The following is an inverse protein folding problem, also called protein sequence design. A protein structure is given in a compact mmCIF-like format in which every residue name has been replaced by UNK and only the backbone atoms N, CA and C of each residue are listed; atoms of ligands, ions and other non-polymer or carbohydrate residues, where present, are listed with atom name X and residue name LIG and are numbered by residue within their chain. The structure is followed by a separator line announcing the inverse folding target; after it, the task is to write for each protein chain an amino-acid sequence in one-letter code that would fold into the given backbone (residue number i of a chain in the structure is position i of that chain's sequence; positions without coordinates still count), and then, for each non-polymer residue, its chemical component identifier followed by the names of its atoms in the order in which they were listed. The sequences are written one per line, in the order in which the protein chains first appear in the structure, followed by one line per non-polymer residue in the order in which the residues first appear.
data_IF_651750822807
#
_entry.id   IF_651750822807
#
_cell.length_a   1.000
_cell.length_b   1.000
_cell.length_c   1.000
_cell.angle_alpha   90.00
_cell.angle_beta   90.00
_cell.angle_gamma   90.00
#
_symmetry.space_group_name_H-M   'P 1'
#
loop_
_entity.id
_entity.type
_entity.pdbx_description
1 polymer ?
#
# COMPACT_ATOMS: atom_id res chain seq x y z
N UNK A 1 -4.33 -5.60 -10.52
CA UNK A 1 -3.96 -4.64 -12.02
C UNK A 1 -3.72 -5.76 -13.03
N UNK A 2 -4.34 -6.11 -13.98
CA UNK A 2 -3.75 -7.15 -15.49
C UNK A 2 -2.54 -6.59 -16.19
N UNK A 3 -1.87 -7.03 -16.81
CA UNK A 3 -0.62 -6.27 -17.05
C UNK A 3 -1.03 -5.67 -18.10
N UNK A 4 -1.74 -5.67 -19.16
CA UNK A 4 -2.28 -4.33 -20.22
C UNK A 4 -2.66 -3.21 -19.33
N UNK A 5 -3.25 -2.84 -18.60
CA UNK A 5 -3.13 -1.99 -17.76
C UNK A 5 -2.05 -1.24 -16.92
N UNK A 6 -1.09 -1.74 -16.10
CA UNK A 6 0.50 -1.69 -16.03
C UNK A 6 1.13 -1.52 -16.88
N UNK A 7 1.38 -1.28 -18.17
CA UNK A 7 1.88 -1.20 -19.29
C UNK A 7 1.11 0.45 -20.18
N UNK A 8 -0.11 0.45 -19.67
CA UNK A 8 -0.67 1.57 -19.76
C UNK A 8 -0.08 3.19 -19.22
N UNK A 9 0.10 3.97 -20.08
CA UNK A 9 1.07 4.85 -19.34
C UNK A 9 -0.65 6.30 -18.55
N UNK A 10 -0.67 6.47 -19.27
CA UNK A 10 -2.31 6.91 -19.34
C UNK A 10 -2.96 6.67 -18.14
N UNK A 11 -3.64 5.15 -18.13
CA UNK A 11 -4.09 4.71 -16.61
C UNK A 11 -3.33 5.08 -15.63
N UNK A 12 -2.22 4.45 -15.38
CA UNK A 12 -0.83 4.63 -14.75
C UNK A 12 -0.66 5.87 -13.88
N UNK A 13 -0.64 6.77 -14.71
CA UNK A 13 -0.76 8.54 -14.26
C UNK A 13 -2.25 9.11 -13.68
N UNK A 14 -3.47 7.94 -14.07
CA UNK A 14 -4.62 8.38 -13.67
C UNK A 14 -4.27 7.79 -12.35
N UNK A 15 -4.58 6.62 -12.43
CA UNK A 15 -4.61 5.86 -11.08
C UNK A 15 -3.73 6.24 -10.06
N UNK A 16 -2.26 6.71 -10.58
CA UNK A 16 -1.59 7.18 -9.10
C UNK A 16 -1.67 8.62 -8.99
N UNK A 17 -2.58 9.43 -9.33
CA UNK A 17 -2.62 10.54 -9.38
C UNK A 17 -3.08 11.26 -7.84
N UNK A 18 -3.40 10.34 -7.16
CA UNK A 18 -4.24 11.13 -5.31
C UNK A 18 -2.86 10.49 -4.85
N UNK A 19 -1.79 9.55 -5.48
CA UNK A 19 -0.93 8.52 -4.33
C UNK A 19 0.16 9.50 -4.36
N UNK A 20 0.41 9.51 -3.03
CA UNK A 20 1.62 10.56 -2.85
C UNK A 20 2.64 9.75 -3.39
N UNK A 21 2.94 8.54 -3.24
CA UNK A 21 3.81 7.64 -3.29
C UNK A 21 4.24 7.87 -5.14
N UNK A 22 3.30 7.91 -5.42
CA UNK A 22 2.78 7.47 -7.28
C UNK A 22 3.26 6.21 -7.80
N UNK A 23 2.96 5.41 -6.97
CA UNK A 23 3.89 3.99 -7.60
C UNK A 23 2.80 2.84 -6.67
N UNK A 24 2.82 1.85 -7.50
CA UNK A 24 2.22 0.40 -6.79
C UNK A 24 3.44 -0.12 -5.43
N UNK A 25 3.26 -0.01 -4.24
CA UNK A 25 4.13 -0.28 -3.27
C UNK A 25 4.53 -2.10 -3.58
N UNK A 26 5.71 -2.28 -3.59
CA UNK A 26 6.56 -3.18 -3.59
C UNK A 26 6.19 -4.38 -2.09
N UNK A 27 5.95 -5.66 -2.53
CA UNK A 27 5.69 -6.65 -1.34
C UNK A 27 6.35 -6.35 -0.47
N UNK A 28 7.40 -6.19 -0.73
CA UNK A 28 8.22 -6.02 0.89
C UNK A 28 7.90 -4.58 1.76
N UNK A 29 7.41 -3.64 0.93
CA UNK A 29 7.18 -2.68 1.79
C UNK A 29 5.62 -3.01 2.50
N UNK A 30 5.03 -4.19 2.60
CA UNK A 30 3.71 -4.29 2.80
C UNK A 30 4.03 -5.63 3.76
N UNK A 31 5.20 -6.85 3.42
CA UNK A 31 5.68 -7.28 4.49
C UNK A 31 6.09 -6.59 6.01
N UNK A 32 6.84 -5.71 5.87
CA UNK A 32 7.12 -5.08 7.41
C UNK A 32 6.24 -5.02 8.05
N UNK A 33 5.00 -4.26 8.11
CA UNK A 33 4.05 -4.54 8.94
C UNK A 33 2.97 -5.40 9.01
N UNK A 34 3.08 -6.60 8.41
CA UNK A 34 2.70 -7.93 8.54
C UNK A 34 3.67 -8.63 9.80
N UNK A 35 5.01 -8.41 9.06
CA UNK A 35 5.91 -8.84 10.53
C UNK A 35 5.75 -8.14 11.54
N UNK A 36 5.85 -7.32 11.89
CA UNK A 36 5.51 -6.26 13.30
C UNK A 36 4.24 -6.70 13.69
N UNK A 37 3.25 -6.87 12.87
CA UNK A 37 1.39 -7.66 13.53
C UNK A 37 1.71 -9.04 14.00
N UNK A 38 3.00 -9.93 13.65
CA UNK A 38 2.98 -10.95 13.85
C UNK A 38 4.57 -11.03 15.38
N UNK A 39 4.87 -10.07 15.45
CA UNK A 39 5.98 -9.79 16.39
C UNK A 39 4.96 -9.72 17.88
N UNK A 40 6.01 -10.07 18.96
CA UNK A 40 5.55 -9.59 20.27
C UNK A 40 5.41 -8.16 20.30
N UNK A 41 5.87 -7.27 19.92
CA UNK A 41 5.73 -6.38 20.31
C UNK A 41 4.14 -5.62 19.60
N UNK A 42 3.60 -6.44 18.77
CA UNK A 42 2.21 -5.61 18.65
C UNK A 42 1.04 -6.76 19.60
N UNK A 43 1.87 -7.20 20.76
CA UNK A 43 1.21 -8.05 21.74
C UNK A 43 -0.35 -7.72 22.84
N UNK A 44 -0.40 -6.26 22.17
CA UNK A 44 -1.93 -5.09 22.74
C UNK A 44 -2.37 -5.06 21.15
N UNK A 45 -2.01 -5.34 20.15
CA UNK A 45 -2.72 -4.59 18.92
C UNK A 45 -3.85 -5.50 18.51
N UNK A 46 -4.72 -5.34 18.81
CA UNK A 46 -6.36 -6.10 18.22
C UNK A 46 -7.38 -4.89 17.53
N UNK A 47 -8.35 -5.49 17.00
CA UNK A 47 -9.45 -5.14 16.18
C UNK A 47 -9.05 -3.47 15.28
N UNK A 48 -7.63 -3.23 15.35
CA UNK A 48 -7.50 -2.21 14.46
C UNK A 48 -7.43 -2.18 13.07
N UNK A 49 -7.68 -0.68 11.74
CA UNK A 49 -7.09 -0.88 10.76
C UNK A 49 -6.48 -0.07 10.51
N UNK A 50 -5.25 -0.38 10.14
CA UNK A 50 -4.12 0.62 9.09
C UNK A 50 -3.74 0.46 7.86
N UNK A 51 -3.70 1.63 7.65
CA UNK A 51 -3.51 2.21 6.15
C UNK A 51 -2.13 2.35 5.57
N UNK A 52 -2.30 1.48 4.59
CA UNK A 52 -1.28 0.84 3.69
C UNK A 52 -1.44 1.04 2.50
N UNK A 53 -1.60 2.68 1.86
CA UNK A 53 -2.03 2.91 0.87
C UNK A 53 -0.98 3.88 -0.12
N UNK A 54 0.37 4.52 0.41
CA UNK A 54 1.05 5.14 -0.39
C UNK A 54 0.61 6.61 -0.03
N UNK A 55 -0.44 6.79 0.75
CA UNK A 55 -1.06 8.46 0.74
C UNK A 55 -2.39 8.57 -0.32
N UNK A 56 -2.71 7.80 -0.06
CA UNK A 56 -3.95 7.23 -1.57
C UNK A 56 -5.07 7.88 -0.79
N UNK A 57 -5.77 7.51 0.42
CA UNK A 57 -6.84 8.01 1.12
C UNK A 57 -7.11 8.87 1.65
N UNK A 58 -5.87 9.80 2.47
CA UNK A 58 -6.40 10.80 3.36
C UNK A 58 -5.22 11.59 2.93
N UNK A 59 -5.64 12.93 2.39
CA UNK A 59 -4.62 14.55 2.41
C UNK A 59 -5.45 15.39 3.32
#
# INVERSE_FOLDING_TARGET
MTQHWADSKDFTDMFFQHNISGRCAQPEEMAGTVKHLLSDDASFVNGAIWTIDGGQTTH
#
